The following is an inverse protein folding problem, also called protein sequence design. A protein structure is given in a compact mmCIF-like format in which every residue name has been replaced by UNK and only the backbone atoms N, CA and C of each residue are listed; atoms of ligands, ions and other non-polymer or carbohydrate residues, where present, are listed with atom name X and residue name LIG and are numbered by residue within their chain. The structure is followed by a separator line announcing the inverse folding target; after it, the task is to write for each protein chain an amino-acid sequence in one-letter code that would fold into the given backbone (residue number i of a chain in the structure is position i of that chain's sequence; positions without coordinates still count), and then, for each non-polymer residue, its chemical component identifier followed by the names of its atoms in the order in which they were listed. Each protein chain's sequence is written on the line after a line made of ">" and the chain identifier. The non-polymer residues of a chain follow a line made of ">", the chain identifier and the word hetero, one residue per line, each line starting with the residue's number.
data_IF_536673083039
#
_entry.id   IF_536673083039
#
_cell.length_a   1.000
_cell.length_b   1.000
_cell.length_c   1.000
_cell.angle_alpha   90.00
_cell.angle_beta   90.00
_cell.angle_gamma   90.00
#
_symmetry.space_group_name_H-M   'P 1'
#
loop_
_entity.id
_entity.type
_entity.pdbx_description
1 polymer ?
#
# COMPACT_ATOMS: atom_id res chain seq x y z
N UNK A 1 35.99 -45.72 -9.50
CA UNK A 1 34.20 -45.04 -9.69
C UNK A 1 33.87 -43.79 -8.92
N UNK A 2 33.50 -42.53 -9.66
CA UNK A 2 33.11 -41.27 -8.87
C UNK A 2 32.11 -41.49 -8.41
N UNK A 3 31.54 -41.41 -7.51
CA UNK A 3 30.38 -41.19 -7.13
C UNK A 3 29.94 -39.21 -7.16
N UNK A 4 29.21 -39.44 -7.86
CA UNK A 4 28.43 -37.67 -8.40
C UNK A 4 27.80 -37.75 -7.23
N UNK A 5 28.27 -37.37 -5.37
CA UNK A 5 26.74 -36.83 -4.45
C UNK A 5 26.42 -35.47 -5.27
N UNK A 6 24.99 -35.70 -6.13
CA UNK A 6 24.06 -34.60 -6.58
C UNK A 6 23.68 -34.23 -5.14
N UNK A 7 24.04 -33.35 -4.86
CA UNK A 7 23.94 -32.42 -3.47
C UNK A 7 22.63 -31.30 -3.92
N UNK A 8 21.41 -31.81 -3.40
CA UNK A 8 20.03 -30.77 -4.04
C UNK A 8 20.07 -29.54 -3.52
N UNK A 9 20.50 -27.97 -3.53
CA UNK A 9 20.28 -26.98 -3.18
C UNK A 9 19.21 -26.98 -2.21
N UNK A 10 18.96 -26.69 -1.23
CA UNK A 10 17.95 -26.18 -0.09
C UNK A 10 17.32 -24.71 -0.62
N UNK A 11 16.52 -24.26 -0.70
CA UNK A 11 15.85 -23.27 -0.83
C UNK A 11 15.48 -22.78 0.52
N UNK A 12 15.33 -21.67 0.82
CA UNK A 12 15.45 -20.73 1.65
C UNK A 12 14.54 -19.70 1.85
N UNK A 13 13.36 -19.99 1.74
CA UNK A 13 12.28 -18.91 1.58
C UNK A 13 11.84 -18.22 3.06
N UNK A 14 12.04 -17.41 3.60
CA UNK A 14 11.52 -16.79 5.00
C UNK A 14 11.36 -15.64 4.84
N UNK A 15 10.05 -14.85 5.54
CA UNK A 15 9.52 -13.70 5.64
C UNK A 15 10.56 -13.13 6.65
N UNK A 16 10.77 -11.88 7.20
CA UNK A 16 10.70 -10.97 8.07
C UNK A 16 10.97 -11.25 9.53
N UNK A 17 11.67 -11.06 10.79
CA UNK A 17 11.20 -10.94 11.73
C UNK A 17 11.52 -9.82 12.41
N UNK A 18 9.43 -9.18 12.37
CA UNK A 18 9.25 -8.03 12.57
C UNK A 18 10.62 -7.25 13.47
N UNK A 19 10.36 -6.30 12.98
CA UNK A 19 11.27 -5.41 14.81
C UNK A 19 12.75 -5.79 14.43
N UNK A 20 13.51 -6.83 13.79
CA UNK A 20 14.65 -7.40 14.52
C UNK A 20 15.70 -7.68 13.04
N UNK A 21 15.05 -8.50 12.03
CA UNK A 21 15.95 -8.84 11.11
C UNK A 21 14.85 -8.46 9.51
N UNK A 22 15.66 -8.21 8.50
CA UNK A 22 15.09 -8.19 7.22
C UNK A 22 14.85 -10.16 6.77
N UNK A 23 14.05 -9.95 6.18
CA UNK A 23 13.79 -11.03 5.30
C UNK A 23 15.27 -12.54 4.83
N UNK A 24 16.21 -10.96 3.78
CA UNK A 24 17.50 -11.17 3.68
C UNK A 24 18.53 -11.81 4.32
N UNK A 25 18.42 -11.06 5.83
CA UNK A 25 19.35 -11.50 6.69
C UNK A 25 18.74 -12.59 7.06
N UNK A 26 17.56 -12.97 7.14
CA UNK A 26 17.28 -14.25 7.92
C UNK A 26 17.56 -15.26 7.06
N UNK A 27 17.28 -15.03 5.42
CA UNK A 27 18.11 -16.18 4.71
C UNK A 27 19.44 -16.28 4.83
N UNK A 28 20.24 -15.40 4.78
CA UNK A 28 21.65 -15.28 5.15
C UNK A 28 22.32 -15.88 6.04
N UNK A 29 21.61 -16.05 7.27
CA UNK A 29 22.31 -16.56 8.45
C UNK A 29 21.40 -17.94 8.56
N UNK A 30 20.33 -18.37 7.97
CA UNK A 30 20.13 -20.08 8.26
C UNK A 30 20.57 -20.75 7.12
N UNK A 31 21.15 -19.96 5.91
CA UNK A 31 21.34 -20.44 4.74
C UNK A 31 23.35 -20.91 5.38
N UNK A 32 23.59 -20.05 6.00
CA UNK A 32 25.21 -19.97 6.72
C UNK A 32 25.00 -21.21 7.62
N UNK A 33 24.04 -21.51 8.68
CA UNK A 33 23.68 -22.22 9.36
C UNK A 33 23.61 -24.06 8.65
N UNK A 34 23.40 -23.83 7.40
CA UNK A 34 22.42 -24.87 7.00
C UNK A 34 23.78 -26.01 6.15
N UNK A 35 24.82 -25.40 6.10
CA UNK A 35 26.44 -26.23 5.68
C UNK A 35 26.04 -26.95 4.15
N UNK A 36 25.05 -26.68 3.57
CA UNK A 36 24.95 -27.24 1.98
C UNK A 36 24.78 -25.92 1.66
N UNK A 37 24.52 -26.49 -0.04
CA UNK A 37 24.26 -25.70 -1.02
C UNK A 37 22.71 -24.86 -1.28
N UNK A 38 22.71 -23.81 -0.65
CA UNK A 38 21.13 -22.73 -0.44
C UNK A 38 20.99 -21.88 -1.53
N UNK A 39 20.36 -21.55 -2.08
CA UNK A 39 19.02 -21.24 -2.65
C UNK A 39 18.47 -19.81 -1.75
N UNK A 40 18.75 -18.92 -1.35
CA UNK A 40 18.34 -17.59 -1.03
C UNK A 40 17.14 -17.28 -2.33
N UNK A 41 15.44 -17.11 -1.46
CA UNK A 41 15.20 -16.31 -1.73
C UNK A 41 13.70 -15.90 -0.74
N UNK A 42 14.08 -14.27 0.00
CA UNK A 42 13.57 -14.02 1.21
C UNK A 42 11.89 -13.75 -0.21
N UNK A 43 10.99 -14.01 1.26
CA UNK A 43 9.24 -13.36 0.62
C UNK A 43 8.62 -12.76 1.83
N UNK A 44 7.90 -12.27 1.54
CA UNK A 44 6.94 -10.81 1.79
C UNK A 44 5.54 -11.11 1.75
N UNK A 45 5.10 -10.55 3.04
CA UNK A 45 3.32 -10.91 3.04
C UNK A 45 2.67 -9.80 1.93
N UNK A 46 3.27 -8.74 1.92
CA UNK A 46 2.41 -7.73 0.87
C UNK A 46 2.71 -6.63 2.54
N UNK A 47 3.32 -6.73 2.94
CA UNK A 47 3.53 -5.30 4.44
C UNK A 47 5.05 -4.96 3.85
N UNK A 48 5.86 -3.97 4.61
CA UNK A 48 7.14 -3.67 4.80
C UNK A 48 8.32 -5.21 4.50
N UNK A 49 9.02 -4.04 3.54
CA UNK A 49 10.18 -5.14 2.57
C UNK A 49 9.37 -5.99 1.70
N UNK A 50 8.43 -5.92 1.25
CA UNK A 50 8.05 -6.34 -0.03
C UNK A 50 8.42 -5.92 -1.51
N UNK A 51 9.05 -5.02 -1.56
CA UNK A 51 9.81 -4.11 -2.54
C UNK A 51 11.26 -5.50 -2.31
N UNK A 52 12.23 -5.05 -1.26
CA UNK A 52 13.11 -5.62 -0.90
C UNK A 52 12.89 -7.60 -1.50
N UNK A 53 12.04 -7.66 -1.08
CA UNK A 53 11.81 -9.08 -1.33
C UNK A 53 11.84 -9.45 -3.14
N UNK A 54 10.86 -8.56 -3.85
CA UNK A 54 11.20 -8.19 -5.11
C UNK A 54 12.39 -8.13 -5.82
N UNK A 55 13.24 -7.24 -5.03
CA UNK A 55 14.60 -7.11 -5.94
C UNK A 55 15.31 -8.44 -5.19
N UNK A 56 15.34 -8.92 -4.53
CA UNK A 56 16.16 -10.07 -4.53
C UNK A 56 15.85 -11.29 -5.39
N UNK A 57 13.97 -11.03 -5.71
CA UNK A 57 13.83 -11.97 -6.43
C UNK A 57 14.31 -11.86 -8.00
N UNK A 58 15.04 -10.81 -8.44
CA UNK A 58 15.42 -10.71 -9.50
C UNK A 58 15.05 -9.00 -10.38
N UNK A 59 13.72 -8.59 -9.52
CA UNK A 59 13.36 -6.80 -10.20
C UNK A 59 14.61 -6.19 -9.82
N UNK A 60 14.09 -5.30 -10.71
CA UNK A 60 14.96 -3.68 -11.04
C UNK A 60 14.49 -2.87 -9.83
N UNK A 61 14.92 -2.41 -9.29
CA UNK A 61 14.95 -1.19 -8.24
C UNK A 61 14.71 0.28 -9.15
N UNK A 62 13.70 1.14 -8.57
CA UNK A 62 13.18 2.19 -9.59
C UNK A 62 13.16 3.22 -7.93
N UNK A 63 13.81 4.25 -7.75
CA UNK A 63 13.85 5.60 -6.61
C UNK A 63 13.60 6.74 -7.18
N UNK A 64 12.32 7.31 -7.11
CA UNK A 64 12.07 8.57 -7.52
C UNK A 64 11.72 9.38 -5.98
N UNK A 65 11.90 10.54 -6.29
CA UNK A 65 11.53 11.42 -4.84
C UNK A 65 9.79 11.56 -5.02
N UNK A 66 9.10 11.57 -3.88
CA UNK A 66 7.73 11.39 -3.90
C UNK A 66 7.15 12.29 -2.90
N UNK A 67 6.05 12.54 -2.57
CA UNK A 67 5.19 13.22 -1.25
C UNK A 67 5.40 12.39 -0.39
N UNK A 68 5.87 12.48 0.64
CA UNK A 68 5.47 12.07 1.81
C UNK A 68 4.71 12.34 2.58
N UNK A 69 4.36 11.32 4.02
CA UNK A 69 2.93 11.40 4.82
C UNK A 69 2.59 12.80 5.31
N UNK A 70 3.62 13.64 5.69
CA UNK A 70 3.57 14.72 5.98
C UNK A 70 3.41 15.84 4.52
N UNK A 71 3.60 15.44 3.35
CA UNK A 71 3.71 16.46 2.45
C UNK A 71 5.20 16.76 2.21
N UNK A 72 6.20 16.74 3.07
CA UNK A 72 7.74 16.78 2.82
C UNK A 72 7.99 15.43 1.69
N UNK A 73 8.69 16.48 0.91
CA UNK A 73 9.62 15.23 -0.51
C UNK A 73 10.42 13.92 -0.14
N UNK A 74 10.23 12.94 -0.34
CA UNK A 74 11.08 11.52 0.54
C UNK A 74 11.28 10.72 -0.95
N UNK A 75 12.53 10.47 -0.58
CA UNK A 75 12.67 9.17 -1.63
C UNK A 75 11.89 8.28 -1.42
N UNK A 76 11.33 7.11 -2.31
CA UNK A 76 10.88 6.38 -2.16
C UNK A 76 10.93 5.36 -3.53
N UNK A 77 10.83 4.05 -3.07
CA UNK A 77 11.18 2.80 -4.35
C UNK A 77 10.15 1.83 -4.23
N UNK A 78 10.34 1.13 -5.52
CA UNK A 78 9.51 0.59 -5.89
C UNK A 78 10.34 -0.35 -6.81
N UNK A 79 9.41 -2.15 -6.79
CA UNK A 79 10.20 -3.05 -7.68
C UNK A 79 9.96 -2.88 -9.20
N UNK A 80 10.49 -2.96 -10.31
CA UNK A 80 10.12 -3.56 -11.62
C UNK A 80 10.57 -4.27 -12.38
N UNK A 81 9.53 -5.11 -13.37
CA UNK A 81 10.13 -6.25 -13.88
C UNK A 81 10.16 -6.05 -15.64
N UNK A 82 11.10 -6.34 -16.49
CA UNK A 82 10.61 -5.74 -17.90
C UNK A 82 9.41 -6.31 -18.17
N UNK A 83 9.09 -7.58 -17.99
CA UNK A 83 7.46 -7.91 -18.00
C UNK A 83 6.16 -6.98 -18.00
N UNK A 84 6.42 -5.86 -17.23
CA UNK A 84 5.92 -4.48 -17.10
C UNK A 84 4.95 -4.89 -15.62
N UNK A 85 5.80 -5.81 -15.20
CA UNK A 85 4.92 -5.75 -13.51
C UNK A 85 5.71 -4.97 -12.61
N UNK A 86 5.36 -4.07 -11.71
CA UNK A 86 5.37 -3.70 -10.70
C UNK A 86 5.01 -4.13 -9.44
N UNK A 87 6.05 -3.55 -8.55
CA UNK A 87 6.20 -3.75 -7.35
C UNK A 87 5.85 -2.92 -6.33
N UNK A 88 4.76 -2.12 -5.50
CA UNK A 88 4.64 -1.00 -5.08
C UNK A 88 4.47 -1.33 -3.72
N UNK A 89 5.09 -0.55 -2.72
CA UNK A 89 4.49 -0.90 -1.58
C UNK A 89 4.14 0.53 -0.79
N UNK A 90 2.96 0.81 -0.18
CA UNK A 90 2.38 1.62 0.49
C UNK A 90 3.58 2.51 1.60
N UNK A 91 4.40 1.81 2.14
CA UNK A 91 4.79 2.57 3.61
C UNK A 91 6.37 2.73 2.71
N UNK A 92 6.59 2.59 1.45
CA UNK A 92 7.66 3.34 1.23
C UNK A 92 7.60 4.72 0.87
N UNK A 93 6.37 4.73 0.34
CA UNK A 93 6.11 6.73 0.30
C UNK A 93 5.43 7.48 1.43
N UNK A 94 4.17 6.26 1.86
CA UNK A 94 3.27 6.75 2.89
C UNK A 94 3.10 6.32 4.34
N UNK A 95 4.43 5.36 4.43
CA UNK A 95 4.59 4.64 5.63
C UNK A 95 4.80 5.31 7.47
N UNK A 96 4.50 4.48 7.85
CA UNK A 96 4.93 4.87 9.68
C UNK A 96 6.11 5.41 9.76
N UNK A 97 7.35 4.74 9.25
CA UNK A 97 8.57 4.87 9.19
C UNK A 97 9.04 6.21 8.26
N UNK A 98 8.15 6.46 7.85
CA UNK A 98 8.93 8.11 7.41
C UNK A 98 8.21 9.69 7.60
N UNK A 99 7.78 9.45 8.56
CA UNK A 99 6.96 10.52 9.68
C UNK A 99 8.66 11.60 10.27
N UNK A 100 8.51 12.16 9.82
CA UNK A 100 9.96 12.64 10.75
C UNK A 100 10.10 13.06 11.85
N UNK A 101 8.85 13.00 12.28
CA UNK A 101 8.82 13.19 13.91
C UNK A 101 7.48 12.64 14.76
N UNK A 102 6.38 12.67 14.64
CA UNK A 102 4.99 12.67 15.32
C UNK A 102 4.64 11.65 14.48
N UNK A 103 3.50 11.18 15.15
CA UNK A 103 1.80 10.45 14.21
C UNK A 103 1.18 11.77 14.01
N UNK A 104 0.27 11.68 12.63
CA UNK A 104 -0.11 12.61 11.97
C UNK A 104 -1.67 11.84 11.58
N UNK A 105 -2.54 11.57 12.66
CA UNK A 105 -3.55 11.00 12.43
C UNK A 105 -4.67 11.61 11.24
N UNK A 106 -4.33 12.83 11.34
CA UNK A 106 -5.57 12.94 10.71
C UNK A 106 -5.10 13.85 9.22
N UNK A 107 -3.86 14.07 9.27
CA UNK A 107 -3.36 14.86 7.99
C UNK A 107 -2.47 13.71 6.95
N UNK A 108 -1.98 13.17 7.45
CA UNK A 108 -0.93 11.93 6.60
C UNK A 108 -2.10 11.49 5.41
N UNK A 109 -1.09 11.37 4.44
CA UNK A 109 -1.64 11.46 2.94
C UNK A 109 -0.88 10.22 2.20
N UNK A 110 -1.33 9.34 1.60
CA UNK A 110 -1.39 8.32 0.72
C UNK A 110 -0.94 8.87 -0.79
N UNK A 111 -0.12 9.83 -0.54
CA UNK A 111 -0.43 11.01 -2.19
C UNK A 111 1.01 10.23 -2.84
N UNK A 112 1.89 10.22 -2.13
CA UNK A 112 3.23 9.51 -2.67
C UNK A 112 3.10 8.61 -3.05
N UNK A 113 2.30 7.78 -2.55
CA UNK A 113 2.00 6.00 -3.07
C UNK A 113 0.96 6.17 -4.18
N UNK A 114 0.31 7.19 -4.92
CA UNK A 114 -0.14 7.49 -5.93
C UNK A 114 0.78 8.03 -7.04
N UNK A 115 1.84 8.71 -6.61
CA UNK A 115 2.98 8.98 -7.43
C UNK A 115 3.98 7.71 -7.89
N UNK A 116 4.47 7.12 -6.86
CA UNK A 116 4.92 5.41 -7.50
C UNK A 116 4.00 4.77 -8.42
N UNK A 117 2.42 4.40 -8.23
CA UNK A 117 1.65 3.71 -8.75
C UNK A 117 1.72 4.66 -10.62
N UNK A 118 1.85 6.15 -10.38
CA UNK A 118 1.42 6.83 -11.60
C UNK A 118 2.77 7.01 -12.67
N UNK A 119 3.87 7.06 -11.87
CA UNK A 119 5.54 6.55 -12.48
C UNK A 119 5.61 4.97 -13.21
N UNK A 120 5.15 4.10 -12.60
CA UNK A 120 4.97 2.54 -12.98
C UNK A 120 3.90 2.42 -14.13
N UNK A 121 2.70 3.04 -14.30
CA UNK A 121 1.79 3.02 -15.09
C UNK A 121 2.79 3.78 -16.40
N UNK A 122 3.46 4.83 -16.42
CA UNK A 122 3.85 5.66 -17.23
C UNK A 122 5.14 4.88 -17.91
N UNK A 123 5.58 4.09 -17.42
CA UNK A 123 6.43 3.14 -17.84
C UNK A 123 5.77 1.71 -18.76
N UNK A 124 4.98 1.83 -18.17
CA UNK A 124 4.32 0.58 -19.05
C UNK A 124 3.91 -0.26 -18.05
N UNK A 125 3.61 -0.57 -16.97
CA UNK A 125 2.92 -1.31 -15.99
C UNK A 125 1.39 -2.13 -16.53
N UNK A 126 1.96 -3.07 -17.36
CA UNK A 126 0.36 -3.92 -17.13
C UNK A 126 0.04 -4.58 -15.65
N UNK A 127 0.84 -4.58 -14.82
CA UNK A 127 0.38 -5.34 -13.98
C UNK A 127 0.92 -4.81 -12.15
N UNK A 128 0.19 -4.77 -11.63
CA UNK A 128 0.64 -4.02 -10.23
C UNK A 128 0.36 -4.54 -9.09
N UNK A 129 1.36 -5.22 -8.40
CA UNK A 129 1.20 -5.88 -7.02
C UNK A 129 1.29 -5.09 -5.75
N UNK A 130 0.05 -4.20 -4.94
CA UNK A 130 0.57 -3.08 -4.19
C UNK A 130 0.33 -3.42 -2.84
N UNK A 131 1.46 -3.42 -1.95
CA UNK A 131 1.24 -3.99 -0.58
C UNK A 131 0.66 -2.63 0.30
N UNK A 132 0.18 -2.90 0.72
CA UNK A 132 -0.84 -1.65 2.14
C UNK A 132 -0.45 -1.62 3.48
N UNK A 133 0.66 -2.51 3.96
CA UNK A 133 0.91 -2.87 5.24
C UNK A 133 1.85 -1.24 5.96
N UNK A 134 2.04 -0.97 7.10
CA UNK A 134 2.77 -0.25 7.24
C UNK A 134 1.99 1.15 7.10
N UNK A 135 0.77 1.64 6.84
CA UNK A 135 0.45 2.53 6.48
C UNK A 135 0.77 3.70 7.80
N UNK A 136 0.85 5.01 7.54
CA UNK A 136 0.64 6.15 8.27
C UNK A 136 -0.82 6.82 8.43
N UNK A 137 -1.26 6.80 7.02
CA UNK A 137 -2.32 7.40 6.66
C UNK A 137 -3.92 6.79 6.70
N UNK A 138 -5.15 7.22 7.49
CA UNK A 138 -6.34 6.58 7.32
C UNK A 138 -7.26 7.73 6.26
N UNK A 139 -6.13 7.84 5.17
CA UNK A 139 -7.31 8.90 4.24
C UNK A 139 -8.22 8.32 3.14
N UNK A 140 -8.39 6.41 3.77
CA UNK A 140 -9.09 6.43 2.66
C UNK A 140 -8.40 5.83 1.06
N UNK A 141 -7.20 6.30 0.93
CA UNK A 141 -6.16 6.33 -0.20
C UNK A 141 -6.69 7.72 -1.51
N UNK A 142 -7.65 8.53 -0.45
CA UNK A 142 -7.86 9.87 -1.17
C UNK A 142 -6.24 10.84 -1.93
N UNK A 143 -5.19 10.40 -1.20
CA UNK A 143 -4.56 11.39 -1.50
C UNK A 143 -3.64 10.16 -2.58
N UNK A 144 -3.86 9.17 -2.42
CA UNK A 144 -3.25 8.15 -3.87
C UNK A 144 -4.47 8.29 -5.25
N UNK A 145 -5.32 8.14 -4.95
CA UNK A 145 -6.19 8.99 -5.85
C UNK A 145 -6.41 10.17 -6.67
N UNK A 146 -5.88 11.19 -5.77
CA UNK A 146 -5.34 12.50 -6.32
C UNK A 146 -4.30 12.55 -7.22
N UNK A 147 -2.86 11.75 -6.57
CA UNK A 147 -2.03 11.69 -7.50
C UNK A 147 -2.39 10.88 -8.52
N UNK A 148 -3.00 10.08 -8.66
CA UNK A 148 -3.28 10.01 -10.49
C UNK A 148 -4.29 10.88 -11.01
N UNK A 149 -4.49 11.66 -10.52
CA UNK A 149 -5.28 12.69 -11.07
C UNK A 149 -6.94 12.67 -11.03
N UNK A 150 -7.58 12.40 -10.32
CA UNK A 150 -8.76 12.69 -9.01
C UNK A 150 -8.74 13.85 -8.49
N UNK A 151 -9.83 14.69 -9.08
CA UNK A 151 -10.71 15.82 -7.95
C UNK A 151 -11.31 15.32 -7.12
N UNK A 152 -11.06 15.39 -5.99
CA UNK A 152 -11.69 15.64 -4.43
C UNK A 152 -12.32 16.73 -4.05
N UNK A 153 -13.46 17.57 -4.30
CA UNK A 153 -14.03 18.74 -3.92
C UNK A 153 -14.95 18.68 -3.05
N UNK A 154 -15.20 19.55 -2.67
CA UNK A 154 -15.93 20.22 -1.31
C UNK A 154 -16.89 20.86 -1.87
N UNK A 155 -18.41 21.53 -1.07
CA UNK A 155 -19.19 22.03 -1.69
C UNK A 155 -19.26 23.25 -2.51
N UNK A 156 -18.49 23.79 -2.35
CA UNK A 156 -17.94 24.73 -3.02
C UNK A 156 -16.83 24.96 -4.62
N UNK A 157 -16.78 23.74 -4.91
CA UNK A 157 -15.93 22.76 -5.74
C UNK A 157 -14.45 23.52 -6.00
N UNK A 158 -13.86 23.54 -4.43
CA UNK A 158 -12.40 23.62 -4.33
C UNK A 158 -11.86 22.63 -4.17
N UNK A 159 -10.52 22.06 -4.06
CA UNK A 159 -9.78 20.88 -3.78
C UNK A 159 -9.51 20.82 -2.69
N UNK A 160 -10.40 19.40 -2.06
CA UNK A 160 -9.73 19.19 -0.44
C UNK A 160 -8.23 19.30 -0.20
N UNK A 161 -8.05 19.20 0.95
CA UNK A 161 -6.27 19.21 1.17
C UNK A 161 -6.40 17.51 1.43
N UNK A 162 -4.80 17.22 1.31
CA UNK A 162 -4.46 15.69 1.91
C UNK A 162 -4.86 15.34 3.31
N UNK A 163 -5.21 14.13 3.87
CA UNK A 163 -5.43 13.39 4.91
C UNK A 163 -6.76 13.55 5.03
N UNK A 164 -7.20 12.03 5.88
CA UNK A 164 -8.48 11.74 6.31
C UNK A 164 -9.37 12.91 7.01
N UNK A 165 -9.37 13.57 7.82
CA UNK A 165 -9.63 14.50 8.09
C UNK A 165 -10.96 15.13 7.06
N UNK A 166 -10.08 15.67 6.41
CA UNK A 166 -10.23 16.70 4.55
C UNK A 166 -11.77 16.07 4.32
N UNK A 167 -11.50 14.62 4.49
CA UNK A 167 -13.21 13.82 3.88
C UNK A 167 -14.10 14.42 4.09
N UNK A 168 -14.57 14.97 5.45
CA UNK A 168 -15.59 15.26 6.01
C UNK A 168 -16.46 16.29 5.07
N UNK A 169 -15.65 17.06 4.49
CA UNK A 169 -16.22 18.22 3.77
C UNK A 169 -16.36 17.56 2.18
N UNK A 170 -16.09 16.42 1.86
CA UNK A 170 -15.85 15.69 0.30
C UNK A 170 -17.55 16.03 -0.27
N UNK A 171 -17.58 16.54 -1.21
CA UNK A 171 -19.50 16.93 -1.99
C UNK A 171 -18.78 15.99 -3.65
N UNK A 172 -18.30 15.59 -3.97
CA UNK A 172 -17.78 15.78 -4.96
C UNK A 172 -16.60 14.68 -5.90
N UNK A 173 -16.30 13.93 -6.37
CA UNK A 173 -15.93 12.70 -7.00
C UNK A 173 -15.17 13.47 -8.57
N UNK A 174 -14.49 13.89 -9.17
CA UNK A 174 -14.00 14.65 -10.78
C UNK A 174 -12.99 13.33 -10.73
N UNK A 175 -13.05 12.79 -12.07
CA UNK A 175 -11.96 11.24 -12.37
C UNK A 175 -11.52 12.47 -13.78
N UNK A 176 -12.00 13.54 -14.12
CA UNK A 176 -11.95 13.92 -15.57
C UNK A 176 -10.56 14.14 -15.72
N UNK A 177 -9.38 13.89 -15.19
CA UNK A 177 -7.99 14.01 -15.62
C UNK A 177 -7.24 12.80 -14.77
N UNK A 178 -8.16 11.64 -14.27
CA UNK A 178 -7.85 10.55 -14.18
C UNK A 178 -6.94 9.82 -14.54
N UNK A 179 -5.40 9.71 -14.51
CA UNK A 179 -4.81 8.35 -15.61
C UNK A 179 -5.18 6.87 -16.26
N UNK A 180 -5.17 7.29 -17.33
CA UNK A 180 -5.57 6.01 -18.10
C UNK A 180 -4.68 4.73 -17.02
N UNK A 181 -5.47 4.08 -16.22
CA UNK A 181 -5.13 2.42 -15.87
C UNK A 181 -5.74 1.69 -16.21
N UNK A 182 -6.91 1.37 -17.20
CA UNK A 182 -7.73 0.75 -17.72
C UNK A 182 -7.28 -0.53 -18.49
N UNK A 183 -5.92 -0.60 -18.91
CA UNK A 183 -4.92 -1.98 -19.36
C UNK A 183 -4.10 -2.61 -18.21
N UNK A 184 -4.31 -2.19 -16.82
CA UNK A 184 -3.31 -2.22 -15.84
C UNK A 184 -3.71 -2.63 -14.62
N UNK A 185 -3.44 -4.44 -14.85
CA UNK A 185 -4.60 -5.30 -13.55
C UNK A 185 -3.50 -4.64 -11.98
N UNK A 186 -4.35 -4.26 -10.93
CA UNK A 186 -4.70 -4.31 -9.87
C UNK A 186 -4.09 -5.42 -8.97
N UNK A 187 -3.46 -5.71 -8.04
CA UNK A 187 -3.53 -7.04 -6.89
C UNK A 187 -2.96 -6.18 -5.85
N UNK A 188 -3.89 -6.50 -4.66
CA UNK A 188 -3.55 -5.58 -3.63
C UNK A 188 -3.37 -6.89 -2.91
N UNK A 189 -1.85 -6.88 -2.37
CA UNK A 189 -1.90 -7.96 -1.02
C UNK A 189 -2.14 -7.12 0.16
N UNK A 190 -2.96 -7.89 0.68
CA UNK A 190 -3.36 -7.80 2.14
C UNK A 190 -4.12 -9.06 2.96
N UNK A 191 -3.78 -8.92 4.13
CA UNK A 191 -3.32 -10.16 5.26
C UNK A 191 -4.71 -9.60 6.32
N UNK A 192 -5.92 -8.95 6.21
CA UNK A 192 -7.00 -8.20 6.84
C UNK A 192 -8.09 -8.56 6.61
N UNK A 193 -9.01 -8.85 7.13
CA UNK A 193 -10.33 -9.04 6.66
C UNK A 193 -11.46 -7.69 7.02
N UNK A 194 -10.80 -6.53 7.48
CA UNK A 194 -11.29 -5.62 8.21
C UNK A 194 -12.08 -4.76 7.14
N UNK A 195 -13.35 -4.24 7.66
CA UNK A 195 -13.99 -3.21 6.58
C UNK A 195 -13.66 -2.03 6.73
N UNK A 196 -13.94 -1.22 5.65
CA UNK A 196 -13.94 0.35 5.77
C UNK A 196 -13.77 1.19 7.08
N UNK A 197 -15.97 0.51 7.44
CA UNK A 197 -16.46 1.18 8.33
C UNK A 197 -16.32 0.59 9.72
N UNK A 198 -17.15 0.92 11.10
CA UNK A 198 -17.71 0.27 12.06
C UNK A 198 -16.78 0.10 13.18
N UNK A 199 -16.93 -0.73 14.48
CA UNK A 199 -15.92 -1.66 15.50
C UNK A 199 -15.01 -2.04 15.21
N UNK A 200 -14.99 -2.54 13.73
CA UNK A 200 -13.89 -3.11 13.08
C UNK A 200 -13.49 -2.72 12.31
N UNK A 201 -13.56 -1.83 11.54
CA UNK A 201 -13.09 -0.52 10.70
C UNK A 201 -11.85 -0.08 10.42
N UNK A 202 -11.25 0.66 9.20
CA UNK A 202 -9.99 1.05 9.63
C UNK A 202 -9.62 2.34 10.59
N UNK A 203 -10.17 3.34 10.67
CA UNK A 203 -10.42 4.11 11.84
C UNK A 203 -10.46 3.37 13.09
N UNK A 204 -10.99 2.35 13.52
CA UNK A 204 -10.90 1.95 14.71
C UNK A 204 -9.99 1.26 15.08
N UNK A 205 -9.31 0.35 14.27
CA UNK A 205 -8.36 -1.30 14.24
C UNK A 205 -7.49 -0.51 14.39
N UNK A 206 -7.01 0.13 13.12
CA UNK A 206 -5.82 0.70 12.66
C UNK A 206 -5.54 2.47 13.05
N UNK A 207 -6.47 2.99 13.53
CA UNK A 207 -6.43 4.24 14.03
C UNK A 207 -5.46 4.57 15.43
N UNK A 208 -5.63 4.17 16.60
CA UNK A 208 -4.21 4.18 17.03
C UNK A 208 -3.32 3.73 17.31
N UNK A 209 -2.55 2.85 16.25
CA UNK A 209 -1.30 2.91 16.56
C UNK A 209 -0.57 3.81 15.56
N UNK A 210 -1.63 4.67 14.58
CA UNK A 210 -0.76 5.56 13.97
C UNK A 210 -1.11 6.86 14.80
N UNK A 211 -1.66 6.49 16.14
CA UNK A 211 -1.39 7.76 17.13
C UNK A 211 -3.22 8.48 17.32
N UNK A 212 -3.92 7.94 16.46
CA UNK A 212 -5.62 8.49 16.63
C UNK A 212 -5.95 8.64 18.23
N UNK A 213 -6.36 9.34 18.61
CA UNK A 213 -7.42 9.65 19.94
C UNK A 213 -8.62 9.07 19.54
N UNK A 214 -9.65 8.85 20.38
CA UNK A 214 -10.69 8.43 20.47
C UNK A 214 -11.54 9.43 19.58
N UNK A 215 -11.33 10.85 19.88
CA UNK A 215 -12.13 11.69 18.96
C UNK A 215 -11.83 11.66 17.53
N UNK A 216 -10.44 11.64 17.70
CA UNK A 216 -9.59 11.38 16.17
C UNK A 216 -10.40 10.22 15.24
N UNK A 217 -10.33 9.07 15.78
CA UNK A 217 -11.02 8.05 15.08
C UNK A 217 -12.63 8.18 14.99
N UNK A 218 -13.19 8.82 15.89
CA UNK A 218 -14.65 9.46 15.32
C UNK A 218 -14.46 10.53 14.29
N UNK A 219 -13.91 11.53 14.48
CA UNK A 219 -13.73 12.08 13.04
C UNK A 219 -13.51 11.30 11.62
N UNK A 220 -12.30 10.53 11.61
CA UNK A 220 -12.10 9.89 10.73
C UNK A 220 -13.15 8.98 10.07
N UNK A 221 -13.48 8.38 10.91
CA UNK A 221 -15.02 6.89 10.49
C UNK A 221 -15.82 7.91 10.28
N UNK A 222 -16.53 9.09 10.60
CA UNK A 222 -17.12 9.71 9.45
C UNK A 222 -16.66 10.19 8.30
N UNK A 223 -15.65 10.51 8.27
CA UNK A 223 -14.75 11.27 6.90
C UNK A 223 -14.66 10.00 6.04
N UNK A 224 -14.69 8.92 6.16
CA UNK A 224 -14.64 7.61 5.53
C UNK A 224 -16.04 7.44 5.08
N UNK A 225 -16.86 7.11 6.07
CA UNK A 225 -18.72 7.08 5.56
C UNK A 225 -18.92 7.90 4.97
N UNK A 226 -18.17 9.26 4.97
CA UNK A 226 -18.54 10.56 3.95
C UNK A 226 -17.87 10.28 2.37
N UNK A 227 -17.04 9.78 2.47
CA UNK A 227 -16.16 9.15 1.01
C UNK A 227 -17.01 7.76 0.48
N UNK A 228 -17.16 7.10 1.14
CA UNK A 228 -17.82 5.83 0.87
C UNK A 228 -19.11 6.19 -0.11
N UNK A 229 -19.93 7.14 0.91
CA UNK A 229 -21.38 7.62 0.42
C UNK A 229 -20.84 8.40 -0.92
N UNK A 230 -20.46 9.64 -0.98
CA UNK A 230 -19.90 10.04 -2.86
C UNK A 230 -19.50 9.15 -3.35
N UNK A 231 -18.61 8.21 -3.50
CA UNK A 231 -18.15 7.75 -4.68
C UNK A 231 -19.19 6.16 -4.53
N UNK A 232 -20.29 5.84 -3.53
CA UNK A 232 -21.45 4.73 -4.25
C UNK A 232 -22.32 5.80 -4.99
N UNK A 233 -22.81 7.15 -4.75
CA UNK A 233 -23.66 8.03 -5.19
C UNK A 233 -23.03 8.28 -6.43
N UNK A 234 -22.13 8.60 -6.88
CA UNK A 234 -21.43 9.36 -7.97
C UNK A 234 -21.11 8.35 -8.98
N UNK A 235 -20.59 7.30 -8.91
CA UNK A 235 -19.89 6.65 -9.79
C UNK A 235 -20.62 5.12 -9.47
N UNK A 236 -20.88 4.41 -8.43
CA UNK A 236 -22.11 2.94 -8.49
C UNK A 236 -20.68 2.11 -7.50
N UNK A 237 -19.88 2.83 -7.05
CA UNK A 237 -19.02 2.11 -6.19
C UNK A 237 -19.82 1.62 -5.03
N UNK A 238 -20.37 0.04 -5.47
CA UNK A 238 -20.35 -0.19 -4.05
C UNK A 238 -19.34 -1.20 -3.58
N UNK A 239 -18.70 -1.58 -2.36
CA UNK A 239 -17.66 -2.04 -2.18
C UNK A 239 -17.82 -3.75 -2.79
N UNK A 240 -16.35 -4.01 -2.25
CA UNK A 240 -15.84 -5.61 -3.08
C UNK A 240 -16.43 -7.02 -2.47
N UNK A 241 -16.54 -7.80 -2.97
CA UNK A 241 -16.70 -9.49 -3.01
C UNK A 241 -15.63 -9.57 -2.04
N UNK A 242 -15.56 -9.99 -1.10
CA UNK A 242 -13.91 -10.83 -0.34
C UNK A 242 -14.11 -11.98 -0.94
N UNK A 243 -12.82 -12.64 -0.59
CA UNK A 243 -12.41 -13.90 -1.08
C UNK A 243 -13.78 -15.22 -0.56
N UNK A 244 -14.76 -14.36 0.25
CA UNK A 244 -15.79 -15.27 1.13
C UNK A 244 -17.09 -15.19 0.62
N UNK A 245 -17.27 -14.42 -1.18
CA UNK A 245 -18.43 -13.90 -1.70
C UNK A 245 -19.08 -13.01 -0.98
N UNK A 246 -18.43 -12.69 0.49
CA UNK A 246 -19.70 -11.59 1.16
C UNK A 246 -19.43 -9.92 0.53
N UNK A 247 -20.41 -9.36 0.05
CA UNK A 247 -20.24 -7.64 -0.24
C UNK A 247 -19.96 -7.27 1.01
N UNK A 248 -19.03 -6.12 0.97
CA UNK A 248 -18.36 -5.08 2.21
C UNK A 248 -18.48 -4.31 1.45
N UNK A 249 -18.85 -3.37 2.41
CA UNK A 249 -18.30 -1.44 1.55
C UNK A 249 -17.05 -1.17 2.18
N UNK A 250 -16.97 -0.91 1.00
CA UNK A 250 -15.20 -0.35 0.66
C UNK A 250 -13.66 -0.86 1.75
N UNK A 251 -14.62 -2.27 1.72
CA UNK A 251 -13.44 -3.21 2.33
C UNK A 251 -12.02 -3.39 1.26
N UNK A 252 -11.19 -3.98 1.13
CA UNK A 252 -10.08 -4.02 0.50
C UNK A 252 -10.58 -5.01 -0.44
N UNK A 253 -10.34 -4.29 -1.51
CA UNK A 253 -10.84 -4.84 -2.98
C UNK A 253 -10.14 -6.35 -3.57
N UNK A 254 -10.65 -7.17 -3.57
CA UNK A 254 -10.52 -8.10 -4.84
C UNK A 254 -11.73 -8.36 -5.80
N UNK A 255 -10.84 -8.65 -7.23
CA UNK A 255 -11.56 -8.81 -8.42
C UNK A 255 -10.79 -9.82 -9.12
#
# INVERSE_FOLDING_TARGET
>A
MWEFVVVQPVLVAPDKFKGSLTAAEVASRVSAGLGVPAVELPVADGGDGTVDAAVAGGFTRITIEVTGPTGERVPASYAWQDAGTAVVELAEASGLRRLPGGREPLTATSYGTGELIADAVRRGATRIVLGLGGSACTDGGAGMVQALGARLLDASGDDLPRGGAALKDLARIDLSGFLDVSGVRFVVASDVDNPLLGPHGAAAVYGPQKGATPGDVTALEGALARLAAVATATHGLVGAVEHDDIPRAMGVAGA
#
